data_IF_809988942822
#
_entry.id   IF_809988942822
#
_cell.length_a   1.000
_cell.length_b   1.000
_cell.length_c   1.000
_cell.angle_alpha   90.00
_cell.angle_beta   90.00
_cell.angle_gamma   90.00
#
_symmetry.space_group_name_H-M   'P 1'
#
loop_
_entity.id
_entity.type
_entity.pdbx_description
1 polymer ?
#
# COMPACT_ATOMS: atom_id res chain seq x y z
N UNK A 1 27.13 13.01 -3.85
CA UNK A 1 26.23 13.89 -4.28
C UNK A 1 25.65 13.65 -5.46
N UNK A 2 24.73 12.51 -5.69
CA UNK A 2 23.85 12.35 -7.09
C UNK A 2 22.71 11.68 -6.33
N UNK A 3 21.48 12.20 -6.24
CA UNK A 3 19.94 11.60 -5.58
C UNK A 3 19.30 12.65 -5.31
N UNK A 4 18.97 13.76 -5.97
CA UNK A 4 18.25 15.20 -5.81
C UNK A 4 17.07 15.38 -6.89
N UNK A 5 16.94 14.67 -8.00
CA UNK A 5 15.94 14.84 -9.20
C UNK A 5 15.39 13.94 -9.64
N UNK A 6 14.92 12.86 -8.97
CA UNK A 6 14.02 11.85 -9.37
C UNK A 6 12.59 11.69 -8.74
N UNK A 7 12.45 12.46 -7.30
CA UNK A 7 11.57 11.56 -6.17
C UNK A 7 10.25 12.84 -6.30
N UNK A 8 10.32 13.81 -6.62
CA UNK A 8 9.36 14.72 -6.49
C UNK A 8 7.91 14.98 -7.24
N UNK A 9 8.47 14.78 -8.92
CA UNK A 9 7.28 14.17 -10.06
C UNK A 9 6.51 13.08 -9.74
N UNK A 10 6.86 11.88 -9.46
CA UNK A 10 6.48 10.56 -9.50
C UNK A 10 5.72 10.06 -8.62
N UNK A 11 5.10 10.89 -7.76
CA UNK A 11 4.19 10.73 -6.27
C UNK A 11 3.26 12.08 -6.62
N UNK A 12 3.25 12.76 -8.03
CA UNK A 12 2.64 14.04 -8.40
C UNK A 12 1.47 13.59 -9.15
N UNK A 13 1.41 12.65 -9.71
CA UNK A 13 0.54 11.94 -10.48
C UNK A 13 -0.53 11.60 -9.64
N UNK A 14 -0.74 11.56 -8.45
CA UNK A 14 -1.88 11.02 -7.83
C UNK A 14 -2.98 11.73 -7.30
N UNK A 15 -3.05 13.03 -7.74
CA UNK A 15 -3.83 14.47 -7.29
C UNK A 15 -4.46 14.66 -8.48
N UNK A 16 -5.66 13.84 -8.50
CA UNK A 16 -6.84 13.64 -9.65
C UNK A 16 -8.67 12.88 -9.36
N UNK A 17 -7.98 12.87 -8.05
CA UNK A 17 -9.77 12.47 -7.41
C UNK A 17 -10.69 13.05 -7.86
N UNK A 18 -10.89 14.15 -8.27
CA UNK A 18 -11.84 14.60 -9.55
C UNK A 18 -12.25 13.37 -10.34
N UNK A 19 -11.77 12.86 -10.88
CA UNK A 19 -11.61 11.66 -11.80
C UNK A 19 -11.91 10.51 -11.75
N UNK A 20 -12.06 9.96 -11.12
CA UNK A 20 -12.27 8.58 -10.59
C UNK A 20 -13.69 8.11 -10.27
N UNK A 21 -14.71 8.74 -11.52
CA UNK A 21 -16.30 8.62 -11.22
C UNK A 21 -16.21 6.43 -11.88
N UNK A 22 -15.07 5.74 -12.16
CA UNK A 22 -15.47 4.40 -12.33
C UNK A 22 -15.02 3.36 -11.79
N UNK A 23 -14.91 2.08 -11.43
CA UNK A 23 -14.42 0.80 -11.07
C UNK A 23 -13.29 0.68 -11.76
N UNK A 24 -12.94 0.91 -13.42
CA UNK A 24 -11.97 0.59 -13.94
C UNK A 24 -11.10 1.89 -12.95
N UNK A 25 -11.38 3.18 -13.00
CA UNK A 25 -10.23 3.80 -12.82
C UNK A 25 -9.44 3.82 -11.01
N UNK A 26 -10.33 3.28 -10.19
CA UNK A 26 -9.86 2.61 -9.07
C UNK A 26 -9.08 1.36 -8.79
N UNK A 27 -9.43 0.59 -9.86
CA UNK A 27 -8.70 -0.30 -10.36
C UNK A 27 -7.46 -0.17 -10.67
N UNK A 28 -7.35 0.62 -11.75
CA UNK A 28 -6.03 1.56 -12.16
C UNK A 28 -5.12 2.18 -10.71
N UNK A 29 -5.64 3.12 -9.99
CA UNK A 29 -5.12 3.79 -8.88
C UNK A 29 -4.98 2.53 -8.04
N UNK A 30 -4.97 1.84 -7.33
CA UNK A 30 -5.40 0.26 -6.51
C UNK A 30 -4.04 0.26 -7.14
N UNK A 31 -3.86 -0.51 -8.31
CA UNK A 31 -2.69 -0.67 -9.03
C UNK A 31 -1.18 0.34 -9.01
N UNK A 32 -1.42 0.89 -9.26
CA UNK A 32 -0.41 1.64 -9.35
C UNK A 32 0.37 1.94 -8.17
N UNK A 33 -0.81 2.49 -7.06
CA UNK A 33 -0.53 2.57 -5.31
C UNK A 33 0.42 1.20 -5.43
N UNK A 34 0.09 0.22 -5.38
CA UNK A 34 0.50 -0.92 -4.78
C UNK A 34 1.86 -1.16 -5.29
N UNK A 35 1.57 -0.86 -6.87
CA UNK A 35 3.62 -1.21 -7.28
C UNK A 35 4.41 0.13 -6.84
N UNK A 36 4.04 0.99 -6.82
CA UNK A 36 5.09 2.56 -6.56
C UNK A 36 5.43 1.73 -4.90
N UNK A 37 4.52 1.18 -4.67
CA UNK A 37 4.73 0.77 -2.77
C UNK A 37 5.71 -0.26 -2.77
N UNK A 38 5.54 -1.63 -3.25
CA UNK A 38 6.62 -2.13 -4.02
C UNK A 38 8.15 -1.92 -4.37
N UNK A 39 7.97 -0.94 -5.21
CA UNK A 39 9.12 -0.61 -5.56
C UNK A 39 10.36 0.22 -4.54
N UNK A 40 9.34 0.70 -3.81
CA UNK A 40 9.43 1.62 -2.57
C UNK A 40 10.21 0.82 -1.19
N UNK A 41 9.95 -0.61 -1.24
CA UNK A 41 10.15 -1.90 -0.84
C UNK A 41 11.57 -1.90 0.01
N UNK A 42 12.13 -1.85 0.64
CA UNK A 42 13.49 -2.28 1.42
C UNK A 42 13.98 -3.75 1.29
N UNK A 43 12.97 -4.68 1.29
CA UNK A 43 13.02 -6.00 0.74
C UNK A 43 13.22 -6.27 -1.08
N UNK A 44 14.69 -6.86 -1.46
CA UNK A 44 15.02 -6.96 -2.66
C UNK A 44 13.75 -8.09 -3.59
N UNK A 45 13.46 -8.65 -2.88
CA UNK A 45 12.29 -9.81 -3.13
C UNK A 45 11.42 -9.12 -3.39
N UNK A 46 10.34 -8.02 -2.76
CA UNK A 46 9.40 -7.73 -2.74
C UNK A 46 9.92 -6.57 -4.08
N UNK A 47 10.82 -5.54 -4.31
CA UNK A 47 11.16 -5.21 -5.62
C UNK A 47 11.09 -5.80 -6.27
N UNK A 48 12.08 -7.01 -6.52
CA UNK A 48 11.75 -7.74 -7.98
C UNK A 48 10.34 -7.81 -8.41
N UNK A 49 9.94 -8.47 -7.34
CA UNK A 49 8.09 -8.78 -7.49
C UNK A 49 7.31 -7.62 -8.43
N UNK A 50 7.63 -6.73 -8.31
CA UNK A 50 7.00 -5.59 -8.64
C UNK A 50 6.46 -5.27 -9.95
N UNK A 51 7.46 -6.20 -10.81
CA UNK A 51 7.23 -6.57 -12.16
C UNK A 51 5.93 -7.50 -12.50
N UNK A 52 6.00 -8.61 -11.42
CA UNK A 52 5.56 -9.86 -11.74
C UNK A 52 3.63 -9.23 -11.15
N UNK A 53 3.55 -8.61 -10.29
CA UNK A 53 2.66 -7.52 -9.57
C UNK A 53 2.06 -6.54 -10.58
N UNK A 54 2.46 -6.41 -11.72
CA UNK A 54 2.09 -5.32 -12.91
C UNK A 54 1.50 -6.46 -13.23
N UNK A 55 1.97 -7.64 -13.72
CA UNK A 55 1.01 -8.69 -14.78
C UNK A 55 -0.07 -9.39 -14.27
N UNK A 56 -0.17 -9.49 -12.72
CA UNK A 56 -0.22 -10.64 -12.39
C UNK A 56 -1.80 -10.37 -10.80
N UNK A 57 -2.67 -9.87 -11.40
CA UNK A 57 -3.58 -9.25 -10.12
C UNK A 57 -3.67 -9.57 -9.21
N UNK A 58 -3.33 -10.80 -8.75
CA UNK A 58 -3.26 -11.92 -7.56
C UNK A 58 -2.50 -11.93 -6.77
N UNK A 59 -0.78 -12.01 -7.17
CA UNK A 59 0.03 -11.64 -6.85
C UNK A 59 0.20 -10.36 -5.93
N UNK A 60 -0.35 -9.61 -6.87
CA UNK A 60 -0.39 -7.98 -6.13
C UNK A 60 -0.75 -7.63 -5.23
N UNK A 61 -2.28 -8.14 -4.95
CA UNK A 61 -3.35 -8.50 -3.97
C UNK A 61 -2.41 -8.57 -2.70
N UNK A 62 -1.95 -10.07 -2.54
CA UNK A 62 -0.79 -10.47 -1.69
C UNK A 62 0.06 -9.79 -1.30
N UNK A 63 0.80 -9.50 -2.21
CA UNK A 63 2.11 -8.99 -1.89
C UNK A 63 1.84 -7.52 -1.12
N UNK A 64 0.78 -6.85 -1.71
CA UNK A 64 0.52 -5.15 -0.82
C UNK A 64 0.64 -4.98 0.56
N UNK A 65 -0.02 -5.87 0.91
CA UNK A 65 0.11 -5.60 2.56
C UNK A 65 1.19 -6.31 2.83
N UNK A 66 2.20 -6.89 2.69
CA UNK A 66 3.55 -7.75 2.48
C UNK A 66 4.92 -6.39 2.46
N UNK A 67 4.49 -5.62 0.78
CA UNK A 67 4.78 -4.10 0.98
C UNK A 67 4.77 -3.22 1.83
N UNK A 68 3.60 -2.92 2.21
CA UNK A 68 3.58 -2.47 2.86
C UNK A 68 3.91 -2.04 4.78
N UNK A 69 3.97 -2.52 5.38
CA UNK A 69 4.32 -3.28 6.42
C UNK A 69 6.09 -3.05 6.09
N UNK A 70 6.43 -3.65 5.03
CA UNK A 70 7.70 -3.43 4.59
C UNK A 70 8.64 -2.24 4.73
N UNK A 71 8.08 -1.58 4.01
CA UNK A 71 8.24 -0.15 3.50
C UNK A 71 7.98 0.91 4.49
N UNK A 72 7.28 0.58 5.82
CA UNK A 72 5.96 2.09 6.16
C UNK A 72 7.20 2.55 7.14
N UNK A 73 7.52 2.10 8.14
CA UNK A 73 8.54 2.33 9.10
C UNK A 73 10.24 2.87 8.25
N UNK A 74 10.46 2.22 7.20
CA UNK A 74 11.60 3.01 6.23
C UNK A 74 11.35 4.30 5.18
N UNK A 75 10.11 4.58 5.08
CA UNK A 75 9.34 5.73 4.34
C UNK A 75 9.95 6.90 4.94
N UNK A 76 10.39 8.15 4.46
CA UNK A 76 10.41 9.74 5.09
C UNK A 76 9.25 9.99 5.61
N UNK A 77 9.12 11.21 6.15
CA UNK A 77 8.15 11.88 6.59
C UNK A 77 7.47 12.16 5.66
N UNK A 78 7.77 12.73 4.54
CA UNK A 78 7.04 13.33 3.06
C UNK A 78 5.98 12.24 2.43
N UNK A 79 6.88 11.27 2.01
CA UNK A 79 6.44 9.62 1.74
C UNK A 79 5.08 8.94 2.73
N UNK A 80 5.44 9.39 3.97
CA UNK A 80 4.39 8.78 4.66
C UNK A 80 2.98 9.76 4.68
N UNK A 81 3.61 11.27 4.86
CA UNK A 81 2.43 11.86 4.62
C UNK A 81 1.31 11.68 3.57
N UNK A 82 2.37 11.43 2.63
CA UNK A 82 1.39 11.61 1.48
C UNK A 82 0.62 10.06 0.72
N UNK A 83 1.12 9.40 1.91
CA UNK A 83 0.34 8.00 1.97
C UNK A 83 -0.53 7.65 2.41
N UNK A 84 -0.98 8.56 3.99
CA UNK A 84 -1.88 8.90 4.54
C UNK A 84 -2.57 9.77 4.26
N UNK A 85 -2.45 10.21 3.16
CA UNK A 85 -2.81 11.58 2.78
C UNK A 85 -3.91 10.61 1.40
N UNK A 86 -3.34 10.18 0.69
CA UNK A 86 -4.14 9.25 -0.22
C UNK A 86 -4.67 8.32 0.24
N UNK A 87 -4.59 7.74 1.09
CA UNK A 87 -5.60 6.40 1.76
C UNK A 87 -7.10 7.70 2.27
N UNK A 88 -7.03 8.58 2.96
CA UNK A 88 -7.48 9.52 3.49
C UNK A 88 -9.00 10.19 2.71
N UNK A 89 -7.88 10.66 1.09
CA UNK A 89 -8.37 10.65 0.06
C UNK A 89 -9.92 9.85 -0.57
N UNK A 90 -9.45 7.88 -0.38
CA UNK A 90 -9.88 7.20 -0.99
C UNK A 90 -10.85 6.72 -0.16
N UNK A 91 -10.68 6.70 1.18
CA UNK A 91 -11.82 6.78 2.48
C UNK A 91 -13.14 7.91 2.14
N UNK A 92 -12.44 8.87 1.82
CA UNK A 92 -13.51 10.04 1.96
C UNK A 92 -14.51 10.43 0.49
N UNK A 93 -14.09 9.28 -0.64
CA UNK A 93 -14.44 9.25 -1.17
C UNK A 93 -15.88 8.18 -1.47
N UNK A 94 -17.08 8.73 -1.69
CA UNK A 94 -18.47 7.99 -1.99
C UNK A 94 -18.47 7.62 -3.08
N UNK A 95 -17.92 7.35 -4.39
CA UNK A 95 -17.65 6.56 -5.07
C UNK A 95 -17.13 5.12 -5.35
N UNK A 96 -16.03 5.36 -3.90
CA UNK A 96 -15.17 3.72 -3.73
C UNK A 96 -15.81 2.43 -3.74
N UNK A 97 -15.50 1.79 -5.28
CA UNK A 97 -15.82 0.08 -5.38
C UNK A 97 -15.38 -0.66 -3.84
N UNK A 98 -16.60 -1.31 -3.30
CA UNK A 98 -16.25 -2.31 -2.21
C UNK A 98 -15.24 -2.84 -2.04
N UNK A 99 -14.54 -3.56 -3.51
CA UNK A 99 -13.72 -4.34 -3.51
C UNK A 99 -11.91 -4.00 -2.72
N UNK A 100 -12.32 -2.01 -3.16
CA UNK A 100 -11.39 -1.60 -3.31
C UNK A 100 -11.25 -1.16 -1.57
N UNK A 101 -12.20 -0.63 -1.19
CA UNK A 101 -12.28 -0.49 -0.20
C UNK A 101 -12.41 -1.32 1.15
N UNK A 102 -12.37 -2.80 0.79
CA UNK A 102 -11.86 -4.06 1.54
C UNK A 102 -10.78 -3.91 1.34
N UNK A 103 -9.76 -3.61 0.04
CA UNK A 103 -8.69 -4.21 -0.21
C UNK A 103 -7.48 -3.08 1.22
N UNK A 104 -8.27 -1.51 0.87
CA UNK A 104 -7.27 -0.42 1.83
C UNK A 104 -7.78 -1.12 3.18
N UNK A 105 -9.05 -1.38 3.88
CA UNK A 105 -9.08 -1.67 5.14
C UNK A 105 -8.53 -2.94 5.65
N UNK A 106 -8.54 -4.06 4.95
CA UNK A 106 -7.02 -4.49 5.20
C UNK A 106 -5.80 -4.60 5.23
N UNK A 107 -5.28 -3.65 4.38
CA UNK A 107 -3.90 -3.05 4.57
C UNK A 107 -3.82 -2.42 5.87
N UNK A 108 -5.25 -1.41 5.92
CA UNK A 108 -4.81 -0.78 7.82
C UNK A 108 -4.89 -1.56 8.72
N UNK A 109 -5.99 -2.16 8.74
CA UNK A 109 -5.96 -3.60 9.68
C UNK A 109 -4.28 -4.00 10.19
N UNK A 110 -3.96 -4.78 9.12
CA UNK A 110 -2.29 -5.49 9.27
C UNK A 110 -1.37 -4.07 9.62
N UNK A 111 -1.34 -2.70 9.10
CA UNK A 111 -0.62 -2.42 9.38
C UNK A 111 -0.69 -1.73 10.92
N UNK A 112 -2.10 -2.00 11.65
CA UNK A 112 -2.10 -0.90 13.22
C UNK A 112 -2.00 -2.75 13.63
N UNK A 113 -1.84 -4.03 13.46
CA UNK A 113 -1.67 -5.01 14.34
C UNK A 113 -0.22 -5.03 13.88
N UNK A 114 0.40 -4.55 13.03
CA UNK A 114 1.91 -5.13 12.84
C UNK A 114 2.70 -4.01 13.52
N UNK A 115 2.21 -2.69 13.36
CA UNK A 115 2.52 -1.52 15.24
C UNK A 115 2.00 -1.76 16.43
N UNK A 116 1.08 -2.55 16.94
CA UNK A 116 1.05 -3.11 17.75
C UNK A 116 1.51 -4.46 18.62
N UNK A 117 2.14 -5.16 17.64
CA UNK A 117 2.81 -5.92 17.95
C UNK A 117 4.30 -5.41 18.54
N UNK A 118 4.70 -4.60 17.50
CA UNK A 118 5.97 -3.71 17.52
C UNK A 118 6.09 -2.51 18.81
N UNK A 119 5.21 -2.13 19.18
CA UNK A 119 5.16 -0.99 20.10
C UNK A 119 4.46 -0.94 20.96
N UNK A 120 3.18 -2.00 21.37
CA UNK A 120 2.72 -2.45 22.23
C UNK A 120 3.09 -3.83 22.99
N UNK A 121 3.23 -4.14 22.24
CA UNK A 121 4.23 -5.84 22.30
C UNK A 121 3.20 -7.23 22.95
N UNK A 122 2.04 -6.35 21.39
CA UNK A 122 0.92 -7.27 21.06
C UNK A 122 1.60 -8.96 21.01
N UNK A 123 1.19 -9.61 21.52
CA UNK A 123 1.53 -11.02 21.30
C UNK A 123 0.37 -11.55 20.05
N UNK A 124 -0.05 -11.37 19.01
CA UNK A 124 -0.90 -12.91 18.42
C UNK A 124 -0.88 -13.98 18.67
N UNK A 125 -1.60 -14.33 19.14
CA UNK A 125 -2.13 -16.00 19.74
C UNK A 125 -2.53 -16.47 17.47
N UNK A 126 -1.65 -16.68 17.13
CA UNK A 126 -1.62 -17.35 15.83
C UNK A 126 -2.47 -18.94 16.12
N UNK A 127 -3.40 -19.14 16.78
CA UNK A 127 -3.87 -20.31 17.23
C UNK A 127 -4.61 -20.60 16.66
N UNK A 128 -4.46 -20.58 15.50
CA UNK A 128 -5.80 -21.41 14.12
C UNK A 128 -5.04 -21.92 13.18
N UNK A 129 -3.87 -21.53 12.68
CA UNK A 129 -3.18 -21.79 12.01
C UNK A 129 -1.82 -24.17 12.29
N UNK A 130 -1.84 -23.67 13.86
CA UNK A 130 -1.38 -25.05 14.06
C UNK A 130 -1.90 -25.92 14.41
N UNK A 131 -3.50 -25.84 14.28
CA UNK A 131 -4.58 -26.77 13.80
C UNK A 131 -4.79 -27.29 12.64
N UNK A 132 -4.34 -26.90 11.72
CA UNK A 132 -4.45 -27.80 10.51
C UNK A 132 -3.51 -28.66 10.14
#
# INVERSE_FOLDING_TARGET
MIMSMANDDRLRTTVEASQWSTKEDWAKWLRHFSIELLKESPSPALRTCSRMAQLQPFVRRELFAAGFVSCWSQLNEASQRQLVRSLQMAFSSPNIPPEILATLLNLAAVGILTYAQQHLGVQLKESWYEKL
#
